data_IF_280002224464
#
_entry.id   IF_280002224464
#
_cell.length_a   1.000
_cell.length_b   1.000
_cell.length_c   1.000
_cell.angle_alpha   90.00
_cell.angle_beta   90.00
_cell.angle_gamma   90.00
#
_symmetry.space_group_name_H-M   'P 1'
#
loop_
_entity.id
_entity.type
_entity.pdbx_description
1 polymer ?
#
# COMPACT_ATOMS: atom_id res chain seq x y z
N UNK A 1 21.98 -16.13 6.50
CA UNK A 1 20.72 -15.34 5.59
C UNK A 1 19.92 -14.30 6.63
N UNK A 2 20.63 -12.78 6.38
CA UNK A 2 20.94 -11.77 7.03
C UNK A 2 19.47 -11.46 8.01
N UNK A 3 19.63 -11.78 9.22
CA UNK A 3 18.92 -10.67 10.11
C UNK A 3 19.16 -9.73 10.05
N UNK A 4 18.66 -8.20 9.81
CA UNK A 4 18.43 -6.96 9.89
C UNK A 4 17.85 -6.50 10.96
N UNK A 5 18.60 -6.72 12.06
CA UNK A 5 18.20 -6.05 13.22
C UNK A 5 18.21 -4.68 12.94
N UNK A 6 17.11 -3.97 12.68
CA UNK A 6 16.50 -2.32 12.26
C UNK A 6 16.13 -1.98 13.62
N UNK A 7 16.97 -1.28 14.68
CA UNK A 7 16.76 0.14 15.24
C UNK A 7 14.81 0.37 15.57
N UNK A 8 14.37 0.08 17.08
CA UNK A 8 13.45 1.16 17.01
C UNK A 8 12.97 2.69 16.60
N UNK A 9 12.26 2.42 15.48
CA UNK A 9 11.95 3.85 15.03
C UNK A 9 10.48 3.47 14.87
N UNK A 10 9.91 4.49 15.08
CA UNK A 10 8.53 4.54 15.39
C UNK A 10 7.68 4.05 13.76
N UNK A 11 8.57 4.50 13.07
CA UNK A 11 8.24 4.21 11.46
C UNK A 11 7.95 2.83 11.38
N UNK A 12 9.07 1.76 12.00
CA UNK A 12 9.08 0.51 12.10
C UNK A 12 8.33 -0.68 12.36
N UNK A 13 7.07 0.21 13.22
CA UNK A 13 6.31 -0.51 14.06
C UNK A 13 5.66 -1.91 13.24
N UNK A 14 5.80 -3.16 13.47
CA UNK A 14 4.90 -3.99 12.48
C UNK A 14 3.20 -3.31 12.15
N UNK A 15 2.93 -3.12 11.55
CA UNK A 15 1.46 -2.70 11.62
C UNK A 15 0.95 -4.05 10.96
N UNK A 16 -0.19 -4.35 11.22
CA UNK A 16 -1.00 -5.25 10.76
C UNK A 16 -2.04 -5.10 9.46
N UNK A 17 -1.67 -5.24 8.35
CA UNK A 17 -2.60 -4.84 7.09
C UNK A 17 -4.16 -5.09 7.27
N UNK A 18 -4.92 -4.63 6.84
CA UNK A 18 -6.24 -5.22 7.16
C UNK A 18 -6.26 -5.86 6.05
N UNK A 19 -7.26 -7.18 6.34
CA UNK A 19 -7.37 -8.31 5.02
C UNK A 19 -7.23 -8.06 3.55
N UNK A 20 -7.88 -6.87 3.13
CA UNK A 20 -8.12 -5.98 2.07
C UNK A 20 -6.56 -5.55 1.22
N UNK A 21 -6.16 -5.17 2.20
CA UNK A 21 -4.88 -4.32 2.14
C UNK A 21 -3.51 -6.06 2.24
N UNK A 22 -4.17 -6.97 2.64
CA UNK A 22 -3.02 -8.34 2.73
C UNK A 22 -3.23 -8.82 1.52
N UNK A 23 -4.60 -8.67 0.68
CA UNK A 23 -4.85 -9.51 -0.42
C UNK A 23 -3.69 -8.34 -1.40
N UNK A 24 -3.07 -7.74 -1.66
CA UNK A 24 -2.02 -6.68 -2.53
C UNK A 24 -0.63 -6.77 -1.85
N UNK A 25 -0.79 -6.76 -0.51
CA UNK A 25 0.75 -6.52 -0.14
C UNK A 25 1.37 -7.59 0.76
N UNK A 26 0.19 -8.89 1.07
CA UNK A 26 0.49 -9.99 1.81
C UNK A 26 0.05 -9.58 3.31
N UNK A 27 0.15 -10.87 3.77
CA UNK A 27 -0.70 -10.86 5.15
C UNK A 27 0.39 -10.51 6.30
N UNK A 28 1.32 -10.96 5.93
CA UNK A 28 2.69 -10.21 6.58
C UNK A 28 2.53 -8.73 7.09
N UNK A 29 3.43 -8.78 8.44
CA UNK A 29 3.21 -7.75 9.26
C UNK A 29 4.63 -6.67 8.74
N UNK A 30 3.99 -5.46 8.17
CA UNK A 30 4.52 -4.46 7.68
C UNK A 30 4.63 -2.95 8.25
N UNK A 31 6.13 -2.43 7.87
CA UNK A 31 5.87 -0.96 8.17
C UNK A 31 5.19 -0.28 7.29
N UNK A 32 4.38 0.97 7.64
CA UNK A 32 4.12 1.63 6.63
C UNK A 32 4.69 1.75 5.30
N UNK A 33 5.87 2.71 5.44
CA UNK A 33 6.91 2.70 4.69
C UNK A 33 7.14 1.42 3.25
N UNK A 34 7.23 0.07 3.76
CA UNK A 34 7.22 -1.04 3.14
C UNK A 34 5.80 -1.41 2.43
N UNK A 35 4.72 -1.05 3.10
CA UNK A 35 3.47 -1.15 2.55
C UNK A 35 2.84 -0.24 1.43
N UNK A 36 3.49 0.51 1.30
CA UNK A 36 3.04 1.78 0.60
C UNK A 36 4.28 1.44 -0.51
N UNK A 37 5.73 0.82 -0.36
CA UNK A 37 6.75 0.06 -1.87
C UNK A 37 5.44 -0.63 -2.27
N UNK A 38 5.55 -1.85 -1.73
CA UNK A 38 4.59 -2.90 -2.11
C UNK A 38 3.39 -2.65 -2.86
N UNK A 39 2.67 -1.47 -2.53
CA UNK A 39 1.66 -1.27 -2.82
C UNK A 39 2.07 -0.17 -4.58
N UNK A 40 3.03 0.36 -4.14
CA UNK A 40 3.58 1.28 -5.37
C UNK A 40 4.38 0.00 -6.72
N UNK A 41 5.35 -0.79 -6.55
CA UNK A 41 5.50 -2.34 -6.85
C UNK A 41 4.20 -2.75 -7.47
N UNK A 42 3.18 -3.00 -6.86
CA UNK A 42 2.09 -3.73 -7.46
C UNK A 42 0.85 -2.64 -8.55
N UNK A 43 1.32 -1.30 -8.14
CA UNK A 43 0.51 -0.41 -9.27
C UNK A 43 1.65 -0.47 -10.96
N UNK A 44 2.44 -0.77 -10.21
CA UNK A 44 3.82 -0.39 -11.45
C UNK A 44 3.89 -1.98 -12.35
N UNK A 45 3.85 -2.73 -11.56
CA UNK A 45 3.53 -4.04 -12.44
C UNK A 45 2.12 -4.58 -12.82
N UNK A 46 1.18 -3.82 -12.94
CA UNK A 46 -0.31 -3.75 -13.46
C UNK A 46 -0.73 -2.78 -14.18
N UNK A 47 0.52 -1.72 -14.09
CA UNK A 47 -0.02 -0.32 -15.22
C UNK A 47 -1.10 -0.11 -14.56
N UNK A 48 -1.24 0.77 -13.39
CA UNK A 48 -2.58 1.08 -12.70
C UNK A 48 -2.20 2.51 -12.56
N UNK A 49 -1.11 3.09 -12.99
CA UNK A 49 -0.63 4.47 -12.70
C UNK A 49 -1.23 5.30 -13.94
N UNK A 50 -1.73 6.42 -14.12
CA UNK A 50 -2.80 6.92 -15.50
C UNK A 50 -1.37 7.26 -15.73
N UNK A 51 -1.52 6.76 -17.20
CA UNK A 51 0.01 7.35 -17.91
C UNK A 51 -0.55 8.94 -18.38
N UNK A 52 -1.74 9.58 -18.55
CA UNK A 52 -2.15 11.06 -18.95
C UNK A 52 -2.01 11.73 -17.56
N UNK A 53 -1.70 11.01 -16.36
CA UNK A 53 -1.77 11.61 -14.89
C UNK A 53 -1.32 10.50 -14.20
N UNK A 54 0.16 10.78 -14.27
CA UNK A 54 1.17 9.90 -13.29
C UNK A 54 0.47 9.95 -11.40
N UNK A 55 0.23 10.85 -11.43
CA UNK A 55 -0.62 11.38 -9.63
C UNK A 55 -1.75 10.49 -9.78
N UNK A 56 -2.27 10.43 -10.43
CA UNK A 56 -3.35 9.02 -10.25
C UNK A 56 -3.39 7.68 -10.78
N UNK A 57 -3.94 7.09 -9.71
CA UNK A 57 -3.77 5.49 -9.99
C UNK A 57 -5.19 5.38 -9.91
N UNK A 58 -5.22 4.27 -10.98
CA UNK A 58 -6.58 3.14 -11.69
C UNK A 58 -6.57 2.11 -10.95
N UNK A 59 -7.60 2.18 -9.40
CA UNK A 59 -8.01 1.20 -8.70
C UNK A 59 -8.03 0.09 -9.35
N UNK A 60 -7.59 -1.76 -9.48
CA UNK A 60 -8.01 -2.19 -9.70
C UNK A 60 -9.09 -3.14 -8.68
N UNK A 61 -10.16 -4.43 -9.10
CA UNK A 61 -10.19 -4.77 -7.81
C UNK A 61 -10.33 -5.01 -6.86
N UNK A 62 -8.73 -5.41 -6.70
CA UNK A 62 -7.90 -5.40 -5.41
C UNK A 62 -7.81 -4.29 -4.30
N UNK A 63 -7.31 -3.33 -6.03
CA UNK A 63 -6.87 -1.65 -4.91
C UNK A 63 -8.25 -0.95 -4.11
N UNK A 64 -9.61 -1.49 -5.06
CA UNK A 64 -10.70 -0.20 -4.95
C UNK A 64 -10.50 -0.97 -3.72
N UNK A 65 -10.77 -2.34 -3.01
CA UNK A 65 -11.17 -2.80 -1.36
C UNK A 65 -10.36 -1.80 -0.64
N UNK A 66 -9.25 -1.47 -0.72
CA UNK A 66 -8.26 -0.78 -0.16
C UNK A 66 -8.69 0.64 0.02
N UNK A 67 -9.24 1.26 -1.49
CA UNK A 67 -9.79 2.36 -1.00
C UNK A 67 -10.66 2.78 -1.65
N UNK A 68 -11.71 1.90 -0.07
CA UNK A 68 -13.15 2.18 0.10
C UNK A 68 -14.13 2.22 -1.24
N UNK A 69 -13.59 1.23 -1.64
CA UNK A 69 -14.01 1.35 -4.15
C UNK A 69 -13.98 2.02 -4.35
N UNK A 70 -12.66 3.05 -4.45
CA UNK A 70 -12.79 4.28 -5.40
C UNK A 70 -12.29 3.00 -6.32
N UNK A 71 -12.77 3.84 -7.92
CA UNK A 71 -11.68 3.08 -8.96
C UNK A 71 -10.93 4.07 -9.23
N UNK A 72 -10.75 5.17 -8.65
CA UNK A 72 -9.72 6.08 -9.29
C UNK A 72 -9.06 6.93 -7.56
N UNK A 73 -7.75 7.05 -6.94
CA UNK A 73 -7.38 7.46 -6.47
C UNK A 73 -6.01 8.58 -6.25
N UNK A 74 -5.94 9.63 -5.92
CA UNK A 74 -4.69 10.01 -5.65
C UNK A 74 -3.53 9.65 -5.17
N UNK A 75 -2.52 9.36 -5.28
CA UNK A 75 -0.81 9.51 -4.50
C UNK A 75 -1.37 10.02 -3.19
N UNK A 76 -1.69 11.17 -3.09
CA UNK A 76 -2.07 11.23 -1.79
C UNK A 76 -3.90 10.85 -0.28
N UNK A 77 -4.48 10.31 -1.39
CA UNK A 77 -5.89 9.57 -1.01
C UNK A 77 -4.74 8.41 -0.30
N UNK A 78 -4.39 7.80 -1.35
CA UNK A 78 -3.64 6.58 -1.19
C UNK A 78 -3.04 6.63 -0.04
N UNK A 79 -2.10 7.14 0.36
CA UNK A 79 -1.80 7.36 1.75
C UNK A 79 -2.55 7.67 2.72
N UNK A 80 -3.56 8.22 2.66
CA UNK A 80 -4.43 8.68 3.88
C UNK A 80 -5.20 7.19 4.19
N UNK A 81 -5.99 6.32 2.43
CA UNK A 81 -6.09 4.79 2.82
C UNK A 81 -5.67 4.39 3.66
N UNK A 82 -4.27 4.01 2.94
CA UNK A 82 -3.00 3.02 3.91
C UNK A 82 -3.15 3.25 5.69
N UNK A 83 -2.69 4.21 6.14
CA UNK A 83 -3.17 4.79 7.16
C UNK A 83 -4.49 4.62 7.71
N UNK A 84 -5.44 4.24 7.07
CA UNK A 84 -6.78 3.63 8.37
C UNK A 84 -6.64 2.53 8.56
N UNK A 85 -6.05 1.46 7.02
CA UNK A 85 -5.85 0.18 6.71
C UNK A 85 -5.06 -0.52 7.76
N UNK A 86 -3.87 0.53 8.23
CA UNK A 86 -2.64 -0.28 8.62
C UNK A 86 -3.22 0.35 10.30
N UNK A 87 -3.33 -0.80 11.22
CA UNK A 87 -3.61 -0.45 12.75
C UNK A 87 -2.48 -1.07 13.10
#
# INVERSE_FOLDING_TARGET
MAEAEKKTNALQKPLTPSPELAAVVGAAQLSRGETVSKIWEYIKKNNLQNPANKREIVADEKLKKVFDGKDRVSMFEMNKHLAKHLK
#
